data_IF_147071887400
#
_entry.id   IF_147071887400
#
_cell.length_a   1.000
_cell.length_b   1.000
_cell.length_c   1.000
_cell.angle_alpha   90.00
_cell.angle_beta   90.00
_cell.angle_gamma   90.00
#
_symmetry.space_group_name_H-M   'P 1'
#
loop_
_entity.id
_entity.type
_entity.pdbx_description
1 polymer ?
#
# COMPACT_ATOMS: atom_id res chain seq x y z
N UNK A 1 -17.86 -22.18 -13.61
CA UNK A 1 -18.68 -21.08 -12.53
C UNK A 1 -17.31 -20.68 -11.78
N UNK A 2 -16.82 -19.68 -11.48
CA UNK A 2 -15.83 -20.02 -11.18
C UNK A 2 -16.15 -19.04 -9.66
N UNK A 3 -16.11 -19.81 -8.55
CA UNK A 3 -16.63 -19.32 -7.31
C UNK A 3 -16.26 -18.24 -6.74
N UNK A 4 -15.09 -18.04 -6.90
CA UNK A 4 -14.13 -17.22 -6.42
C UNK A 4 -14.55 -15.63 -7.16
N UNK A 5 -14.17 -15.41 -8.04
CA UNK A 5 -14.60 -14.42 -9.00
C UNK A 5 -15.77 -14.25 -8.84
N UNK A 6 -17.12 -15.22 -8.82
CA UNK A 6 -18.34 -14.56 -8.45
C UNK A 6 -19.07 -14.44 -6.96
N UNK A 7 -18.21 -14.83 -6.12
CA UNK A 7 -18.31 -14.46 -4.66
C UNK A 7 -17.39 -13.11 -4.62
N UNK A 8 -16.46 -12.73 -4.91
CA UNK A 8 -15.24 -11.02 -4.58
C UNK A 8 -16.08 -10.71 -5.82
N UNK A 9 -16.43 -11.08 -6.84
CA UNK A 9 -17.10 -9.31 -7.64
C UNK A 9 -18.35 -8.48 -7.04
N UNK A 10 -18.42 -9.15 -6.01
CA UNK A 10 -19.93 -8.22 -5.25
C UNK A 10 -19.48 -7.17 -5.20
N UNK A 11 -20.64 -5.88 -4.82
CA UNK A 11 -20.25 -4.95 -4.58
C UNK A 11 -19.56 -4.65 -2.94
N UNK A 12 -20.08 -5.03 -2.27
CA UNK A 12 -19.59 -5.55 -0.62
C UNK A 12 -17.77 -5.84 -0.80
N UNK A 13 -17.65 -6.63 -2.11
CA UNK A 13 -16.33 -7.03 -1.52
C UNK A 13 -14.97 -5.92 -2.41
N UNK A 14 -15.89 -5.06 -3.37
CA UNK A 14 -15.37 -3.95 -3.70
C UNK A 14 -15.59 -2.50 -3.16
N UNK A 15 -15.64 -2.59 -1.81
CA UNK A 15 -15.39 -1.74 -0.40
C UNK A 15 -13.93 -1.45 -0.49
N UNK A 16 -13.98 -0.26 0.15
CA UNK A 16 -12.75 0.76 0.22
C UNK A 16 -12.01 -0.36 1.38
N UNK A 17 -12.57 -0.92 2.41
CA UNK A 17 -12.24 -1.57 3.43
C UNK A 17 -11.56 -2.76 2.88
N UNK A 18 -12.28 -3.67 2.04
CA UNK A 18 -11.84 -4.70 1.97
C UNK A 18 -11.10 -5.13 0.82
N UNK A 19 -10.89 -3.87 -0.51
CA UNK A 19 -10.49 -3.69 -1.68
C UNK A 19 -9.15 -4.02 -1.48
N UNK A 20 -7.81 -4.09 -0.94
CA UNK A 20 -6.57 -4.17 -0.64
C UNK A 20 -6.43 -5.63 -0.38
N UNK A 21 -7.49 -6.54 0.32
CA UNK A 21 -7.32 -7.84 0.65
C UNK A 21 -7.65 -8.46 -0.29
N UNK A 22 -8.36 -8.28 -0.93
CA UNK A 22 -9.13 -8.30 -2.46
C UNK A 22 -7.95 -8.47 -3.25
N UNK A 23 -7.40 -7.97 -3.91
CA UNK A 23 -6.07 -7.50 -4.41
C UNK A 23 -5.53 -8.67 -4.04
N UNK A 24 -4.46 -8.62 -3.07
CA UNK A 24 -3.89 -9.45 -2.14
C UNK A 24 -3.95 -10.90 -2.87
N UNK A 25 -5.39 -11.68 -2.25
CA UNK A 25 -6.24 -12.87 -2.35
C UNK A 25 -6.00 -12.94 -3.65
N UNK A 26 -5.93 -11.83 -5.22
CA UNK A 26 -6.70 -12.78 -6.00
C UNK A 26 -4.79 -12.55 -7.13
N UNK A 27 -4.05 -12.00 -6.46
CA UNK A 27 -2.50 -12.03 -6.78
C UNK A 27 -1.92 -13.25 -6.35
N UNK A 28 -2.16 -13.58 -4.92
CA UNK A 28 -1.98 -15.22 -4.52
C UNK A 28 -2.46 -16.18 -5.60
N UNK A 29 -3.77 -16.17 -5.57
CA UNK A 29 -4.68 -17.13 -6.40
C UNK A 29 -3.47 -17.40 -8.13
N UNK A 30 -3.59 -16.26 -8.36
CA UNK A 30 -2.66 -16.35 -9.98
C UNK A 30 -1.07 -17.06 -9.49
N UNK A 31 -0.46 -16.60 -8.34
CA UNK A 31 1.02 -17.52 -8.40
C UNK A 31 0.74 -18.81 -7.92
N UNK A 32 -0.82 -19.74 -7.30
CA UNK A 32 -0.49 -20.52 -6.92
C UNK A 32 -0.99 -21.32 -8.43
N UNK A 33 -1.77 -20.63 -9.25
CA UNK A 33 -2.44 -21.79 -10.30
C UNK A 33 -1.91 -21.28 -11.42
N UNK A 34 -1.98 -20.20 -11.72
CA UNK A 34 -1.35 -19.23 -13.06
C UNK A 34 -2.40 -18.88 -13.61
N UNK A 35 -3.66 -19.23 -13.67
CA UNK A 35 -4.93 -18.96 -14.04
C UNK A 35 -4.97 -17.33 -14.72
N UNK A 36 -4.74 -17.06 -15.98
CA UNK A 36 -4.88 -15.38 -16.24
C UNK A 36 -6.20 -14.66 -15.62
N UNK A 37 -7.70 -15.20 -15.38
CA UNK A 37 -8.78 -14.65 -15.14
C UNK A 37 -8.43 -14.03 -13.69
N UNK A 38 -7.69 -14.15 -12.59
CA UNK A 38 -6.86 -14.06 -11.43
C UNK A 38 -6.07 -12.68 -11.07
N UNK A 39 -5.08 -13.01 -12.15
CA UNK A 39 -4.47 -11.80 -12.75
C UNK A 39 -5.24 -10.74 -13.21
N UNK A 40 -6.24 -10.81 -14.26
CA UNK A 40 -6.89 -9.69 -14.75
C UNK A 40 -7.86 -9.11 -13.83
N UNK A 41 -8.12 -9.87 -13.06
CA UNK A 41 -9.29 -9.35 -12.00
C UNK A 41 -8.79 -8.67 -11.25
N UNK A 42 -7.22 -8.88 -10.13
CA UNK A 42 -6.22 -8.58 -9.43
C UNK A 42 -5.88 -7.20 -10.07
N UNK A 43 -5.54 -6.82 -11.28
CA UNK A 43 -5.73 -5.85 -11.96
C UNK A 43 -6.67 -4.76 -12.05
N UNK A 44 -8.17 -5.62 -12.57
CA UNK A 44 -9.01 -4.27 -12.56
C UNK A 44 -9.10 -3.65 -11.16
N UNK A 45 -9.11 -4.61 -9.97
CA UNK A 45 -9.25 -4.18 -8.93
C UNK A 45 -7.93 -2.98 -8.55
N UNK A 46 -6.80 -3.46 -9.00
CA UNK A 46 -5.49 -2.39 -8.66
C UNK A 46 -5.72 -1.02 -9.45
N UNK A 47 -6.39 -1.30 -10.69
CA UNK A 47 -7.03 0.20 -11.44
C UNK A 47 -7.88 0.94 -11.07
N UNK A 48 -8.53 0.18 -10.38
CA UNK A 48 -10.06 1.08 -9.50
C UNK A 48 -9.14 1.50 -8.50
N UNK A 49 -8.46 0.94 -7.43
CA UNK A 49 -7.51 1.24 -5.81
C UNK A 49 -6.83 2.94 -6.78
N UNK A 50 -6.78 2.97 -7.45
CA UNK A 50 -5.60 3.82 -8.08
C UNK A 50 -6.30 5.32 -8.40
N UNK A 51 -7.85 5.20 -8.67
CA UNK A 51 -8.23 6.31 -8.32
C UNK A 51 -8.47 6.98 -7.50
N UNK A 52 -8.77 6.46 -6.42
CA UNK A 52 -8.48 7.15 -5.15
C UNK A 52 -7.90 7.48 -4.60
N UNK A 53 -6.18 7.88 -5.41
CA UNK A 53 -5.20 8.15 -4.86
C UNK A 53 -5.56 9.77 -4.98
N UNK A 54 -4.78 10.74 -4.13
CA UNK A 54 -4.64 11.71 -4.26
C UNK A 54 -3.54 12.44 -5.18
N UNK A 55 -3.50 12.73 -6.01
CA UNK A 55 -2.46 13.53 -6.88
C UNK A 55 -2.13 14.62 -7.46
N UNK A 56 -2.73 15.78 -6.73
CA UNK A 56 -2.21 17.28 -6.88
C UNK A 56 -0.98 17.27 -6.02
N UNK A 57 0.35 17.33 -6.69
CA UNK A 57 1.58 17.68 -5.84
C UNK A 57 1.18 19.25 -4.82
N UNK A 58 0.42 19.92 -5.52
CA UNK A 58 0.75 20.89 -4.54
C UNK A 58 -0.39 20.82 -3.18
N UNK A 59 -0.83 19.59 -3.17
CA UNK A 59 -1.99 19.27 -1.99
C UNK A 59 -1.26 19.03 -0.75
N UNK A 60 -1.32 18.86 0.69
CA UNK A 60 -0.19 18.29 1.45
C UNK A 60 -0.38 17.04 1.86
N UNK A 61 -1.73 16.79 1.13
CA UNK A 61 -2.50 15.00 1.03
C UNK A 61 -1.57 14.64 0.23
N UNK A 62 -0.87 14.75 -0.84
CA UNK A 62 -0.04 14.18 -2.09
C UNK A 62 0.04 12.98 -2.09
N UNK A 63 -0.25 11.77 -2.64
CA UNK A 63 0.10 10.14 -2.55
C UNK A 63 -0.87 9.93 -1.73
N UNK A 64 -1.47 10.08 -0.63
CA UNK A 64 -2.38 9.52 -0.01
C UNK A 64 -3.38 8.85 -0.51
N UNK A 65 -4.26 7.77 0.12
CA UNK A 65 -5.45 7.31 -0.59
C UNK A 65 -6.91 8.19 0.18
N UNK A 66 -7.95 8.34 -0.36
CA UNK A 66 -9.12 8.61 0.06
C UNK A 66 -9.28 10.04 0.45
N UNK A 67 -10.21 10.95 0.72
CA UNK A 67 -10.51 12.18 0.68
C UNK A 67 -10.11 12.82 2.20
N UNK A 68 -10.21 11.69 3.25
CA UNK A 68 -9.96 11.79 4.41
C UNK A 68 -8.44 10.72 4.62
N UNK A 69 -7.35 11.84 4.28
CA UNK A 69 -6.24 10.80 4.42
C UNK A 69 -5.72 10.95 5.34
N UNK A 70 -5.22 9.52 5.32
CA UNK A 70 -4.29 9.01 7.04
C UNK A 70 -3.49 8.25 6.91
N UNK A 71 -2.67 7.48 7.77
CA UNK A 71 -2.39 6.15 8.08
C UNK A 71 -2.83 4.82 7.44
N UNK A 72 -4.14 4.80 7.15
CA UNK A 72 -5.05 3.70 6.55
C UNK A 72 -4.04 3.75 4.66
N UNK A 73 -3.34 4.80 4.36
CA UNK A 73 -2.38 4.81 3.30
C UNK A 73 -1.77 3.42 3.04
N UNK A 74 -1.65 2.79 4.33
CA UNK A 74 -0.74 1.65 4.93
C UNK A 74 -1.38 0.43 3.92
N UNK A 75 -2.42 0.28 4.04
CA UNK A 75 -3.23 -1.11 3.59
C UNK A 75 -3.40 -0.83 2.36
N UNK A 76 -3.39 0.25 1.53
CA UNK A 76 -3.78 0.11 -0.09
C UNK A 76 -2.49 0.01 -0.64
N UNK A 77 -1.38 0.69 -0.05
CA UNK A 77 -0.23 0.68 0.06
C UNK A 77 0.62 -1.00 -0.56
N UNK A 78 0.00 -1.78 0.80
CA UNK A 78 0.43 -3.33 0.82
C UNK A 78 0.10 -3.98 -0.58
N UNK A 79 -1.38 -3.45 -0.94
CA UNK A 79 -2.43 -4.39 -2.49
C UNK A 79 -1.16 -3.56 -3.45
N UNK A 80 -1.40 -2.52 -3.38
CA UNK A 80 -0.20 -1.79 -4.59
C UNK A 80 0.95 -2.75 -4.94
N UNK A 81 1.54 -2.94 -3.82
CA UNK A 81 2.90 -3.58 -3.40
C UNK A 81 2.89 -5.41 -4.29
N UNK A 82 1.48 -5.93 -3.68
CA UNK A 82 1.15 -7.02 -4.30
C UNK A 82 0.86 -6.81 -6.38
N UNK A 83 0.53 -6.21 -6.29
CA UNK A 83 0.07 -5.37 -7.78
C UNK A 83 1.42 -5.60 -8.79
N UNK A 84 2.34 -4.51 -8.29
CA UNK A 84 3.63 -4.69 -8.67
C UNK A 84 4.61 -6.18 -9.17
N UNK A 85 4.14 -6.46 -7.93
CA UNK A 85 4.77 -8.18 -7.66
C UNK A 85 3.93 -8.84 -8.94
N UNK A 86 3.06 -8.80 -8.83
CA UNK A 86 1.71 -9.12 -10.40
C UNK A 86 2.25 -8.98 -11.77
N UNK A 87 1.98 -7.32 -11.72
CA UNK A 87 2.72 -7.43 -13.09
C UNK A 87 4.23 -7.55 -13.46
N UNK A 88 5.63 -8.00 -12.50
CA UNK A 88 6.06 -8.14 -12.72
C UNK A 88 6.48 -9.61 -13.00
N UNK A 89 5.33 -10.51 -12.50
CA UNK A 89 5.26 -12.09 -12.99
C UNK A 89 4.66 -12.29 -14.29
N UNK A 90 3.89 -11.35 -14.80
CA UNK A 90 3.00 -11.04 -15.87
C UNK A 90 3.12 -10.48 -17.03
N UNK A 91 5.00 -9.82 -17.28
CA UNK A 91 5.77 -8.94 -17.49
C UNK A 91 4.88 -7.69 -18.10
N UNK A 92 3.94 -7.13 -17.47
CA UNK A 92 2.62 -6.39 -18.15
C UNK A 92 4.08 -4.91 -17.94
N UNK A 93 4.77 -4.87 -18.95
CA UNK A 93 5.66 -2.98 -18.32
C UNK A 93 4.78 -1.91 -17.91
N UNK A 94 3.61 -1.83 -18.33
CA UNK A 94 2.80 -0.47 -18.99
C UNK A 94 1.94 -0.09 -17.42
N UNK A 95 1.59 -1.55 -16.89
CA UNK A 95 1.33 -1.65 -15.15
C UNK A 95 1.95 -1.35 -14.25
N UNK A 96 3.56 -2.14 -14.81
CA UNK A 96 4.62 -2.28 -13.60
C UNK A 96 5.16 -0.99 -13.51
N UNK A 97 5.42 -0.25 -14.62
CA UNK A 97 5.50 1.44 -13.99
C UNK A 97 4.71 2.10 -13.81
N UNK A 98 3.41 2.37 -14.35
CA UNK A 98 2.50 2.89 -13.40
C UNK A 98 2.15 2.78 -11.96
N UNK A 99 2.43 1.42 -11.62
CA UNK A 99 2.35 0.94 -10.25
C UNK A 99 3.58 1.31 -9.34
N UNK A 100 4.84 1.58 -9.73
CA UNK A 100 5.67 1.69 -9.03
C UNK A 100 6.13 3.36 -8.85
N UNK A 101 5.33 4.14 -9.67
CA UNK A 101 5.41 5.83 -10.08
C UNK A 101 4.76 6.02 -8.70
N UNK A 102 3.20 5.43 -8.74
CA UNK A 102 2.26 5.64 -7.90
C UNK A 102 2.54 5.33 -5.99
N UNK A 103 3.45 4.03 -6.59
CA UNK A 103 3.68 3.77 -5.07
C UNK A 103 4.69 4.42 -4.38
N UNK A 104 5.53 5.00 -5.37
CA UNK A 104 6.77 6.15 -4.99
C UNK A 104 6.33 7.29 -4.02
N UNK A 105 5.04 7.71 -4.57
CA UNK A 105 4.28 8.54 -4.02
C UNK A 105 3.42 8.44 -2.57
N UNK A 106 2.52 7.18 -2.40
CA UNK A 106 2.14 6.76 -1.23
C UNK A 106 3.23 6.65 0.08
N UNK A 107 4.31 6.02 -0.42
CA UNK A 107 5.21 5.74 0.34
C UNK A 107 6.00 6.85 1.16
N UNK A 108 6.03 8.44 0.19
CA UNK A 108 6.05 9.62 0.56
C UNK A 108 5.28 9.93 1.86
N UNK A 109 4.18 9.66 1.25
CA UNK A 109 2.90 10.18 2.29
C UNK A 109 2.93 9.50 3.37
N UNK A 110 3.33 7.99 3.34
CA UNK A 110 3.45 7.09 4.89
C UNK A 110 4.88 7.55 5.83
N UNK A 111 6.00 7.81 4.98
CA UNK A 111 7.17 8.70 5.60
C UNK A 111 7.02 9.98 6.43
N UNK A 112 5.60 10.89 5.70
CA UNK A 112 5.43 12.12 6.40
C UNK A 112 4.61 11.90 7.90
N UNK A 113 4.35 10.49 7.73
CA UNK A 113 3.48 10.18 9.06
C UNK A 113 4.41 9.63 10.36
N UNK A 114 5.55 9.34 9.85
CA UNK A 114 6.36 8.93 10.63
C UNK A 114 6.87 9.72 11.82
N UNK A 115 6.56 9.37 13.17
CA UNK A 115 7.75 10.26 13.97
C UNK A 115 8.83 9.48 14.22
N UNK A 116 9.88 10.80 14.18
CA UNK A 116 10.89 11.13 13.68
C UNK A 116 11.68 11.86 15.09
N UNK A 117 12.71 11.82 15.44
CA UNK A 117 14.17 12.65 16.17
C UNK A 117 13.31 14.01 16.52
N UNK A 118 13.04 14.35 15.26
CA UNK A 118 12.74 16.28 14.87
C UNK A 118 11.43 16.34 15.29
N UNK A 119 10.49 15.56 15.31
CA UNK A 119 9.12 15.68 16.00
C UNK A 119 8.80 16.13 17.37
N UNK A 120 10.03 15.90 18.13
CA UNK A 120 10.80 16.28 19.75
C UNK A 120 11.36 16.67 20.11
N UNK A 121 10.76 18.07 20.75
CA UNK A 121 11.58 19.23 21.23
C UNK A 121 12.14 18.68 22.63
N UNK A 122 11.21 18.57 23.17
CA UNK A 122 11.37 17.86 24.92
C UNK A 122 11.29 16.65 25.11
N UNK A 123 12.35 16.16 26.05
CA UNK A 123 12.59 14.90 26.66
C UNK A 123 11.57 14.06 27.52
N UNK A 124 10.32 14.47 27.28
CA UNK A 124 9.41 13.43 27.90
C UNK A 124 9.18 12.47 26.91
N UNK A 125 8.67 10.69 27.77
CA UNK A 125 8.50 9.92 26.99
C UNK A 125 7.66 9.42 25.55
N UNK A 126 8.07 10.66 25.04
CA UNK A 126 7.97 10.30 23.41
C UNK A 126 9.01 9.11 22.61
N UNK A 127 9.65 9.11 23.00
CA UNK A 127 11.22 8.27 22.81
C UNK A 127 10.19 6.95 22.10
N UNK A 128 9.57 6.41 23.23
CA UNK A 128 8.98 5.44 22.72
C UNK A 128 7.89 4.97 21.30
N UNK A 129 7.69 6.16 20.55
CA UNK A 129 6.66 6.83 19.60
C UNK A 129 7.73 6.93 17.93
N UNK A 130 8.89 6.70 18.26
CA UNK A 130 9.88 7.06 17.38
C UNK A 130 9.57 5.75 16.34
N UNK A 131 9.91 6.16 14.80
CA UNK A 131 9.45 4.87 13.68
C UNK A 131 8.01 4.82 13.81
N UNK A 132 7.33 4.70 15.00
CA UNK A 132 5.60 4.77 15.04
C UNK A 132 5.14 5.77 13.92
N UNK A 133 3.70 5.68 13.42
CA UNK A 133 3.19 6.35 12.69
C UNK A 133 1.34 6.90 13.17
N UNK A 134 1.49 8.29 12.95
CA UNK A 134 0.32 9.02 13.14
C UNK A 134 -0.79 8.52 12.53
N UNK A 135 -1.77 8.62 13.22
CA UNK A 135 -3.33 8.30 12.01
C UNK A 135 -3.33 9.75 11.00
N UNK A 136 -3.37 11.01 11.06
CA UNK A 136 -2.62 11.88 10.01
C UNK A 136 -1.91 13.13 10.21
N UNK A 137 -1.98 14.08 9.18
CA UNK A 137 -1.07 15.23 10.14
C UNK A 137 -1.41 16.14 10.99
N UNK A 138 -2.86 15.95 11.49
CA UNK A 138 -3.85 16.81 12.27
C UNK A 138 -4.02 15.48 13.68
N UNK A 139 -3.98 14.62 13.41
CA UNK A 139 -3.90 13.52 14.38
C UNK A 139 -3.14 13.01 14.69
N UNK A 140 -2.33 12.92 15.64
CA UNK A 140 -0.91 12.63 16.68
C UNK A 140 -1.69 11.00 16.81
N UNK A 141 -2.62 10.37 17.02
CA UNK A 141 -3.16 9.10 17.29
C UNK A 141 -2.31 8.35 17.00
N UNK A 142 -1.14 7.34 17.80
CA UNK A 142 -0.62 6.17 17.94
C UNK A 142 -1.14 5.12 17.32
N UNK A 143 -1.39 3.79 17.06
CA UNK A 143 -2.15 2.94 16.62
C UNK A 143 -1.29 1.74 16.54
N UNK A 144 -1.37 0.87 16.80
CA UNK A 144 -0.37 -0.69 16.31
C UNK A 144 -0.80 -0.80 14.70
N UNK A 145 -1.57 -0.90 14.18
CA UNK A 145 -2.51 -1.64 13.22
C UNK A 145 -1.71 -0.61 12.05
N UNK A 146 -1.70 1.09 12.34
CA UNK A 146 -1.23 1.61 11.68
C UNK A 146 0.11 1.64 10.93
N UNK A 147 1.06 1.63 12.42
CA UNK A 147 2.30 1.16 12.23
C UNK A 147 2.50 -0.56 11.22
N UNK A 148 1.71 -1.30 11.83
CA UNK A 148 1.86 -2.70 10.81
C UNK A 148 1.64 -2.47 9.57
N UNK A 149 0.69 -1.89 9.36
CA UNK A 149 0.05 -1.26 7.75
C UNK A 149 1.49 -1.16 7.16
N UNK A 150 2.05 0.62 7.64
CA UNK A 150 3.31 0.74 7.50
C UNK A 150 4.01 0.07 6.83
N UNK A 151 4.62 -0.53 7.67
CA UNK A 151 5.84 -1.41 7.91
C UNK A 151 5.45 -2.59 6.47
N UNK A 152 4.37 -2.85 6.63
CA UNK A 152 4.01 -4.30 5.88
C UNK A 152 4.10 -3.72 3.92
N UNK A 153 3.60 -2.42 4.14
CA UNK A 153 3.33 -1.82 3.04
C UNK A 153 5.06 -1.72 2.48
N UNK A 154 5.85 -0.83 3.23
CA UNK A 154 7.48 -1.01 3.46
C UNK A 154 8.19 -2.14 2.79
N UNK A 155 7.88 -3.06 3.35
CA UNK A 155 8.30 -4.50 2.96
C UNK A 155 8.19 -4.70 1.73
N UNK A 156 7.11 -4.65 1.32
CA UNK A 156 6.97 -5.00 0.02
C UNK A 156 7.40 -4.23 -1.16
N UNK A 157 7.47 -2.95 -0.79
CA UNK A 157 8.21 -1.85 -1.15
C UNK A 157 9.22 -1.65 -1.75
N UNK A 158 10.13 -2.42 -0.91
CA UNK A 158 11.80 -2.48 -1.07
C UNK A 158 11.93 -3.91 -1.49
N UNK A 159 11.45 -4.71 -1.43
CA UNK A 159 11.36 -6.11 -2.44
C UNK A 159 11.36 -6.31 -3.59
N UNK A 160 9.50 -5.93 -4.41
CA UNK A 160 9.45 -5.34 -5.32
C UNK A 160 9.50 -3.97 -5.91
N UNK A 161 9.50 -2.85 -5.44
CA UNK A 161 9.39 -2.14 -6.05
C UNK A 161 10.92 -0.84 -5.94
N UNK A 162 11.52 -1.43 -4.95
CA UNK A 162 12.98 -0.20 -5.27
C UNK A 162 14.22 -1.60 -4.77
N UNK A 163 14.13 -2.66 -5.38
CA UNK A 163 14.73 -4.01 -5.26
C UNK A 163 16.11 -4.10 -4.37
N UNK A 164 15.65 -3.96 -3.18
CA UNK A 164 16.21 -4.22 -2.18
C UNK A 164 16.27 -5.25 -1.74
N UNK A 165 17.41 -6.15 -1.58
CA UNK A 165 17.26 -7.58 -0.82
C UNK A 165 17.48 -7.92 0.16
N UNK A 166 16.75 -7.93 1.25
CA UNK A 166 17.39 -8.30 2.58
C UNK A 166 18.89 -8.79 3.05
N UNK A 167 19.20 -9.58 2.33
CA UNK A 167 21.18 -9.61 2.23
C UNK A 167 21.51 -8.53 1.82
N UNK A 168 21.29 -7.31 1.58
CA UNK A 168 22.04 -5.86 1.26
C UNK A 168 21.56 -5.14 2.31
N UNK A 169 21.21 -5.48 3.50
CA UNK A 169 20.80 -4.66 5.06
C UNK A 169 21.95 -4.80 5.57
N UNK A 170 22.58 -6.23 5.87
CA UNK A 170 23.19 -6.03 7.07
C UNK A 170 24.82 -5.94 6.22
N UNK A 171 24.97 -4.17 6.45
CA UNK A 171 26.61 -3.98 6.48
C UNK A 171 26.49 -2.88 7.70
#
# INVERSE_FOLDING_TARGET
MDWALEFYSHERWLSQAFLPWTISAFVSLYQQTSESKYSEYAFHLSDRLLKQQNLDSRDAVYGSFHGLPSANTGSYMEALGDAVHLAQLVKDQRRLKLYCERAKMGYRWLLMLQYTESDFTDSGHFEMSIGGFRESLVNPQLRIDNTQHAISSFAKGLQFIFRVHPQQIVK
#
